data_IF_966885565507
#
_entry.id   IF_966885565507
#
_cell.length_a   1.000
_cell.length_b   1.000
_cell.length_c   1.000
_cell.angle_alpha   90.00
_cell.angle_beta   90.00
_cell.angle_gamma   90.00
#
_symmetry.space_group_name_H-M   'P 1'
#
loop_
_entity.id
_entity.type
_entity.pdbx_description
1 polymer ?
#
# COMPACT_ATOMS: atom_id res chain seq x y z
N UNK A 1 51.88 48.54 6.12
CA UNK A 1 51.29 47.12 6.89
C UNK A 1 50.17 47.08 7.23
N UNK A 2 48.63 47.15 6.53
CA UNK A 2 47.55 47.83 6.33
C UNK A 2 46.65 46.84 6.76
N UNK A 3 46.09 45.72 7.23
CA UNK A 3 44.51 45.21 7.16
C UNK A 3 44.08 44.96 5.72
N UNK A 4 44.13 44.74 4.56
CA UNK A 4 43.03 44.89 3.74
C UNK A 4 43.46 43.87 2.88
N UNK A 5 43.78 42.88 2.75
CA UNK A 5 44.36 41.42 1.42
C UNK A 5 43.75 40.63 2.63
N UNK A 6 43.29 40.57 4.17
CA UNK A 6 42.40 39.73 4.84
C UNK A 6 41.03 39.24 4.47
N UNK A 7 40.57 40.50 4.54
CA UNK A 7 38.95 40.55 4.08
C UNK A 7 38.73 40.14 3.04
N UNK A 8 39.25 40.44 2.13
CA UNK A 8 38.45 39.86 0.50
C UNK A 8 38.88 38.04 0.40
N UNK A 9 39.05 37.43 1.12
CA UNK A 9 39.70 36.05 1.33
C UNK A 9 38.68 35.42 2.15
N UNK A 10 37.27 35.98 2.83
CA UNK A 10 36.29 35.59 3.95
C UNK A 10 35.22 35.88 3.15
N UNK A 11 35.01 36.80 1.87
CA UNK A 11 33.67 37.30 1.33
C UNK A 11 33.47 36.38 0.30
N UNK A 12 34.16 35.65 -0.19
CA UNK A 12 34.44 34.50 -1.75
C UNK A 12 33.71 33.46 -1.11
N UNK A 13 33.25 32.82 0.37
CA UNK A 13 33.19 31.44 0.33
C UNK A 13 31.68 31.52 0.51
N UNK A 14 31.06 32.50 0.97
CA UNK A 14 29.68 32.53 1.88
C UNK A 14 28.44 33.01 1.72
N UNK A 15 28.31 33.19 -0.47
CA UNK A 15 27.39 33.14 -0.91
C UNK A 15 27.12 31.84 -1.68
N UNK A 16 27.36 31.11 -1.46
CA UNK A 16 26.76 30.11 -2.94
C UNK A 16 25.75 28.66 -1.91
N UNK A 17 25.59 29.29 -0.43
CA UNK A 17 24.68 27.92 0.21
C UNK A 17 23.58 28.54 0.66
N UNK A 18 22.74 29.69 -0.33
CA UNK A 18 21.34 29.62 -0.58
C UNK A 18 20.35 29.17 -1.47
N UNK A 19 21.54 28.84 -2.74
CA UNK A 19 20.60 28.32 -3.76
C UNK A 19 20.93 27.29 -4.23
N UNK A 20 21.77 26.11 -3.19
CA UNK A 20 21.22 24.74 -3.24
C UNK A 20 20.39 24.36 -2.27
N UNK A 21 19.81 25.00 -1.33
CA UNK A 21 18.87 24.65 -0.67
C UNK A 21 17.36 25.32 -1.24
N UNK A 22 17.02 25.75 -1.91
CA UNK A 22 15.95 25.61 -2.42
C UNK A 22 15.50 24.45 -3.32
N UNK A 23 16.00 23.36 -3.10
CA UNK A 23 15.42 22.35 -3.52
C UNK A 23 14.01 22.43 -3.15
N UNK A 24 13.11 22.53 -4.05
CA UNK A 24 11.61 23.05 -4.48
C UNK A 24 11.12 22.52 -3.77
N UNK A 25 10.43 23.08 -2.14
CA UNK A 25 9.40 22.64 -1.34
C UNK A 25 8.42 22.49 -2.33
N UNK A 26 7.33 21.31 -2.39
CA UNK A 26 6.27 21.59 -2.86
C UNK A 26 5.42 22.37 -2.62
N UNK A 27 4.79 23.07 -3.32
CA UNK A 27 3.64 24.12 -2.45
C UNK A 27 2.57 23.36 -2.08
N UNK A 28 2.19 23.51 -1.51
CA UNK A 28 0.54 23.14 -0.30
C UNK A 28 -0.03 22.08 -1.40
N UNK A 29 -0.55 22.75 -2.69
CA UNK A 29 -1.15 22.18 -3.50
C UNK A 29 -0.88 20.77 -3.96
N UNK A 30 0.53 21.10 -4.60
CA UNK A 30 2.01 20.24 -4.88
C UNK A 30 1.86 18.59 -4.03
N UNK A 31 2.04 19.03 -2.74
CA UNK A 31 1.93 18.00 -1.65
C UNK A 31 0.93 17.11 -1.37
N UNK A 32 -0.17 18.06 -1.83
CA UNK A 32 -1.90 17.20 -1.77
C UNK A 32 -1.87 16.16 -3.20
N UNK A 33 -1.52 16.69 -4.63
CA UNK A 33 -1.56 15.44 -5.70
C UNK A 33 -0.54 14.24 -5.09
N UNK A 34 0.47 14.84 -4.38
CA UNK A 34 1.82 13.93 -4.55
C UNK A 34 0.86 12.99 -3.28
N UNK A 35 0.35 12.84 -2.75
CA UNK A 35 -0.15 12.40 -1.43
C UNK A 35 -1.37 11.57 -2.09
N UNK A 36 -2.40 11.80 -3.31
CA UNK A 36 -3.42 11.74 -3.50
C UNK A 36 -2.73 10.27 -4.71
N UNK A 37 -1.52 10.89 -5.08
CA UNK A 37 -1.43 9.60 -6.28
C UNK A 37 -0.58 8.30 -5.49
N UNK A 38 0.26 8.55 -4.26
CA UNK A 38 0.74 7.90 -3.65
C UNK A 38 -0.38 6.80 -3.04
N UNK A 39 -1.19 7.37 -2.36
CA UNK A 39 -2.92 6.55 -1.37
C UNK A 39 -3.08 5.99 -3.07
N UNK A 40 -3.29 6.42 -3.94
CA UNK A 40 -3.79 5.85 -4.99
C UNK A 40 -3.10 4.59 -5.75
N UNK A 41 -1.78 4.89 -5.66
CA UNK A 41 -0.68 3.68 -6.33
C UNK A 41 -0.75 2.93 -5.50
N UNK A 42 -0.70 3.34 -3.89
CA UNK A 42 -0.16 1.97 -3.17
C UNK A 42 -1.71 1.36 -2.79
N UNK A 43 -2.80 1.81 -3.18
CA UNK A 43 -3.83 0.89 -2.79
C UNK A 43 -4.06 -0.31 -4.22
N UNK A 44 -3.63 0.45 -5.20
CA UNK A 44 -3.72 -0.15 -6.66
C UNK A 44 -2.33 -1.48 -6.44
N UNK A 45 -1.59 -1.42 -6.11
CA UNK A 45 -0.10 -2.34 -5.88
C UNK A 45 -1.28 -3.21 -4.71
N UNK A 46 -1.66 -3.04 -3.81
CA UNK A 46 -2.87 -3.72 -2.96
C UNK A 46 -3.60 -5.07 -3.67
N UNK A 47 -4.01 -4.49 -4.47
CA UNK A 47 -5.30 -5.27 -5.61
C UNK A 47 -3.70 -6.70 -6.12
N UNK A 48 -2.64 -5.37 -7.24
CA UNK A 48 -1.77 -6.60 -7.43
C UNK A 48 -1.02 -7.38 -6.72
N UNK A 49 -0.36 -7.16 -5.30
CA UNK A 49 -0.06 -8.43 -4.63
C UNK A 49 -0.85 -9.22 -3.75
N UNK A 50 -1.98 -8.85 -4.01
CA UNK A 50 -2.99 -9.92 -3.71
C UNK A 50 -3.66 -11.06 -4.57
N UNK A 51 -3.69 -10.56 -5.89
CA UNK A 51 -3.73 -11.34 -6.95
C UNK A 51 -3.05 -12.40 -7.12
N UNK A 52 -2.34 -12.85 -6.69
CA UNK A 52 -1.30 -14.32 -6.94
C UNK A 52 -1.96 -15.23 -5.90
N UNK A 53 -2.71 -15.57 -4.97
CA UNK A 53 -3.49 -15.65 -4.06
C UNK A 53 -4.34 -16.51 -4.82
N UNK A 54 -4.69 -16.40 -5.70
CA UNK A 54 -6.53 -16.26 -6.36
C UNK A 54 -5.90 -16.81 -7.74
N UNK A 55 -4.76 -16.64 -8.53
CA UNK A 55 -3.91 -16.82 -9.51
C UNK A 55 -2.74 -17.93 -9.50
N UNK A 56 -2.97 -18.27 -8.35
CA UNK A 56 -1.49 -19.39 -8.17
C UNK A 56 -2.12 -20.48 -9.20
N UNK A 57 -1.03 -21.50 -9.59
CA UNK A 57 -2.08 -22.73 -10.40
C UNK A 57 -2.82 -23.78 -9.54
N UNK A 58 -3.85 -24.07 -10.62
CA UNK A 58 -4.68 -25.01 -10.25
C UNK A 58 -4.51 -26.74 -9.48
N UNK A 59 -3.11 -26.65 -9.86
CA UNK A 59 -2.28 -27.87 -8.98
C UNK A 59 -2.27 -27.95 -7.61
N UNK A 60 -1.76 -26.20 -7.11
CA UNK A 60 -1.46 -25.56 -5.81
C UNK A 60 -2.83 -25.28 -5.33
N UNK A 61 -4.01 -25.22 -5.63
CA UNK A 61 -5.15 -24.50 -5.16
C UNK A 61 -6.39 -25.32 -5.33
N UNK A 62 -6.61 -26.34 -6.08
CA UNK A 62 -7.49 -27.25 -6.05
C UNK A 62 -7.51 -28.46 -5.10
N UNK A 63 -6.23 -28.11 -4.44
CA UNK A 63 -5.75 -29.38 -3.09
C UNK A 63 -6.86 -29.84 -2.31
N UNK A 64 -7.62 -30.94 -2.68
CA UNK A 64 -8.93 -31.16 -1.49
C UNK A 64 -8.25 -31.12 0.07
N UNK A 65 -8.99 -30.20 0.92
CA UNK A 65 -8.51 -29.81 2.27
C UNK A 65 -9.50 -30.73 3.08
N UNK A 66 -9.24 -31.29 4.43
CA UNK A 66 -10.87 -31.52 5.33
C UNK A 66 -12.00 -30.71 5.01
N UNK A 67 -13.33 -31.71 5.19
CA UNK A 67 -14.49 -31.83 5.17
C UNK A 67 -14.87 -31.09 3.38
N UNK A 68 -14.53 -31.75 2.29
CA UNK A 68 -14.85 -31.43 1.78
C UNK A 68 -14.67 -30.12 0.53
N UNK A 69 -13.80 -29.45 1.17
CA UNK A 69 -13.75 -27.76 0.36
C UNK A 69 -12.02 -27.93 0.17
N UNK A 70 -12.08 -27.12 -1.03
CA UNK A 70 -10.85 -27.10 -2.08
C UNK A 70 -9.95 -25.89 -1.56
N UNK A 71 -8.55 -25.74 -1.42
CA UNK A 71 -7.46 -25.00 -0.65
C UNK A 71 -8.39 -23.53 -1.53
N UNK A 72 -8.49 -23.44 -2.58
CA UNK A 72 -8.95 -22.34 -3.19
C UNK A 72 -10.00 -21.43 -2.39
N UNK A 73 -11.26 -22.49 -1.96
CA UNK A 73 -12.43 -21.81 -0.81
C UNK A 73 -11.66 -21.65 0.11
N UNK A 74 -10.88 -22.17 1.28
CA UNK A 74 -10.40 -22.10 2.70
C UNK A 74 -10.12 -20.64 2.01
N UNK A 75 -8.85 -20.44 1.38
CA UNK A 75 -8.16 -18.97 1.16
C UNK A 75 -8.94 -17.77 0.96
N UNK A 76 -10.21 -18.38 0.09
CA UNK A 76 -11.24 -17.10 -0.34
C UNK A 76 -12.36 -16.86 0.88
N UNK A 77 -12.87 -17.77 1.53
CA UNK A 77 -12.89 -17.80 3.52
C UNK A 77 -12.27 -16.73 4.48
N UNK A 78 -11.00 -17.43 4.57
CA UNK A 78 -9.89 -16.80 5.29
C UNK A 78 -9.79 -14.70 4.85
N UNK A 79 -9.60 -14.76 3.50
CA UNK A 79 -9.96 -13.32 3.13
C UNK A 79 -11.13 -12.41 3.81
N UNK A 80 -12.60 -12.96 3.32
CA UNK A 80 -13.33 -12.56 3.88
C UNK A 80 -13.38 -12.30 5.07
N UNK A 81 -13.19 -13.41 6.19
CA UNK A 81 -13.24 -13.70 7.09
C UNK A 81 -12.11 -12.19 7.89
N UNK A 82 -11.00 -12.15 7.29
CA UNK A 82 -9.64 -11.30 7.54
C UNK A 82 -10.47 -9.94 7.66
N UNK A 83 -11.34 -9.81 6.75
CA UNK A 83 -11.60 -8.33 6.65
C UNK A 83 -12.64 -7.96 7.45
N UNK A 84 -13.57 -8.98 7.72
CA UNK A 84 -14.89 -9.02 8.39
C UNK A 84 -14.16 -8.67 10.20
N UNK A 85 -13.25 -9.20 10.38
CA UNK A 85 -13.18 -9.41 11.87
C UNK A 85 -12.07 -7.89 12.19
N UNK A 86 -11.57 -7.59 11.09
CA UNK A 86 -10.81 -6.19 11.13
C UNK A 86 -11.69 -5.19 11.46
N UNK A 87 -13.24 -5.11 10.63
CA UNK A 87 -13.80 -3.75 10.48
C UNK A 87 -13.43 -2.91 12.15
N UNK A 88 -14.39 -3.56 13.22
CA UNK A 88 -14.21 -2.62 14.75
C UNK A 88 -12.74 -2.45 14.84
N UNK A 89 -11.64 -3.02 14.87
CA UNK A 89 -10.55 -2.68 15.52
C UNK A 89 -9.95 -1.30 14.17
N UNK A 90 -10.28 -1.27 13.49
CA UNK A 90 -9.72 -0.66 12.20
C UNK A 90 -10.35 0.86 11.93
N UNK A 91 -11.64 0.77 12.61
CA UNK A 91 -12.40 1.84 12.63
C UNK A 91 -11.80 2.49 14.41
N UNK A 92 -11.56 1.68 15.19
CA UNK A 92 -11.05 2.46 16.65
C UNK A 92 -9.36 2.55 16.22
N UNK A 93 -8.62 2.05 15.46
CA UNK A 93 -7.46 2.58 15.39
C UNK A 93 -7.47 3.70 14.07
N UNK A 94 -8.06 3.97 13.32
CA UNK A 94 -7.91 4.91 12.29
C UNK A 94 -8.62 7.01 13.24
N UNK A 95 -9.54 6.00 14.05
CA UNK A 95 -9.90 7.31 15.15
C UNK A 95 -8.37 7.39 16.39
N UNK A 96 -7.79 6.77 16.15
CA UNK A 96 -7.12 6.99 17.27
C UNK A 96 -5.94 8.33 17.00
N UNK A 97 -5.58 8.58 18.61
CA UNK A 97 -4.49 10.05 18.55
C UNK A 97 -3.08 9.03 17.67
N UNK A 98 -2.85 7.89 18.62
CA UNK A 98 -1.34 6.78 18.02
C UNK A 98 -1.47 7.50 16.09
N UNK A 99 -2.60 6.68 15.95
CA UNK A 99 -2.40 7.31 13.99
C UNK A 99 -2.57 8.10 13.97
N UNK A 100 -2.84 9.13 14.49
CA UNK A 100 -3.10 10.57 13.81
C UNK A 100 -1.42 11.40 14.25
N UNK A 101 -0.77 10.74 15.75
CA UNK A 101 0.61 11.10 15.37
C UNK A 101 1.76 10.81 14.38
N UNK A 102 1.48 9.81 13.94
CA UNK A 102 2.75 8.78 13.26
C UNK A 102 1.86 8.19 12.28
N UNK A 103 0.83 9.21 10.90
CA UNK A 103 0.15 8.34 10.45
C UNK A 103 1.10 7.79 9.51
N UNK A 104 2.35 8.19 8.88
CA UNK A 104 3.19 8.13 8.13
C UNK A 104 4.10 6.55 8.12
N UNK A 105 4.62 6.45 9.40
CA UNK A 105 4.96 5.21 10.00
C UNK A 105 4.06 3.82 10.01
N UNK A 106 3.17 4.18 10.34
CA UNK A 106 2.08 3.33 10.74
C UNK A 106 1.28 2.48 9.17
N UNK A 107 1.27 3.73 8.50
CA UNK A 107 0.38 3.29 7.22
C UNK A 107 1.91 2.09 5.98
N UNK A 108 2.70 2.85 5.81
CA UNK A 108 4.25 2.43 5.77
C UNK A 108 4.55 0.60 6.44
N UNK A 109 3.99 0.67 7.77
CA UNK A 109 4.08 -0.33 8.52
C UNK A 109 2.94 -1.39 8.23
N UNK A 110 1.86 -1.02 7.65
CA UNK A 110 0.92 -1.66 7.10
C UNK A 110 0.79 -2.31 6.21
N UNK A 111 1.27 -1.78 5.27
CA UNK A 111 1.21 -1.59 4.26
C UNK A 111 2.74 -3.06 3.63
N UNK A 112 4.22 -2.88 4.16
CA UNK A 112 5.38 -3.38 4.55
C UNK A 112 4.89 -5.10 5.30
N UNK A 113 4.07 -4.71 6.33
CA UNK A 113 3.54 -6.23 6.83
C UNK A 113 2.67 -6.85 6.54
N UNK A 114 1.60 -6.14 6.11
CA UNK A 114 0.60 -7.22 5.03
C UNK A 114 1.24 -7.75 4.03
N UNK A 115 2.05 -7.06 2.80
CA UNK A 115 3.03 -7.50 1.71
C UNK A 115 4.00 -8.83 2.32
N UNK A 116 4.89 -8.50 3.05
CA UNK A 116 5.04 -9.81 4.18
C UNK A 116 4.82 -10.94 4.20
N UNK A 117 3.68 -11.00 5.02
CA UNK A 117 2.82 -11.90 5.74
C UNK A 117 2.54 -12.40 4.49
N UNK A 118 2.17 -12.16 3.68
CA UNK A 118 1.21 -12.79 2.53
C UNK A 118 2.43 -13.54 1.22
N UNK A 119 3.04 -12.80 1.26
CA UNK A 119 4.24 -12.88 0.14
C UNK A 119 5.14 -14.20 0.60
N UNK A 120 5.28 -14.10 2.25
CA UNK A 120 5.98 -15.37 2.88
C UNK A 120 5.05 -16.50 3.40
N UNK A 121 4.03 -16.02 3.35
CA UNK A 121 3.52 -17.33 3.44
C UNK A 121 2.56 -18.08 2.70
N UNK A 122 2.77 -17.57 1.34
CA UNK A 122 2.04 -18.11 0.13
C UNK A 122 3.11 -19.25 -0.48
N UNK A 123 5.04 -18.47 -0.02
CA UNK A 123 5.91 -19.11 -0.62
C UNK A 123 5.61 -20.77 0.63
N UNK A 124 5.07 -20.75 1.96
CA UNK A 124 5.25 -21.77 2.73
C UNK A 124 4.63 -23.02 2.17
N UNK A 125 5.52 -24.16 2.34
CA UNK A 125 4.63 -25.49 1.60
C UNK A 125 3.56 -25.96 2.39
N UNK A 126 2.63 -25.74 3.88
CA UNK A 126 1.85 -25.94 4.76
C UNK A 126 0.60 -25.28 3.73
N UNK A 127 -0.49 -25.81 4.01
CA UNK A 127 -1.62 -25.43 2.90
C UNK A 127 -2.49 -24.31 4.13
N UNK A 128 -2.30 -24.78 5.81
CA UNK A 128 -2.42 -23.62 6.59
C UNK A 128 -2.03 -22.98 6.93
N UNK A 129 -0.48 -22.86 6.56
CA UNK A 129 0.19 -21.50 6.57
C UNK A 129 -0.28 -20.33 5.11
N UNK A 130 -0.52 -21.11 4.51
CA UNK A 130 -0.79 -20.20 2.96
C UNK A 130 -2.50 -19.41 3.45
N UNK A 131 -3.46 -20.31 4.32
CA UNK A 131 -4.59 -19.74 4.62
C UNK A 131 -4.17 -18.37 5.75
N UNK A 132 -4.06 -19.28 7.00
CA UNK A 132 -3.20 -18.15 7.69
C UNK A 132 -2.69 -16.91 7.54
N UNK A 133 -2.15 -17.37 6.21
CA UNK A 133 -1.30 -16.03 6.22
C UNK A 133 -1.97 -15.04 4.97
N UNK A 134 -2.63 -15.36 4.24
CA UNK A 134 -4.08 -14.81 3.66
C UNK A 134 -4.93 -13.95 4.99
N UNK A 135 -5.21 -14.31 5.58
CA UNK A 135 -6.46 -14.17 7.10
C UNK A 135 -5.50 -12.98 7.43
N UNK A 136 -4.57 -12.55 7.69
CA UNK A 136 -3.37 -12.11 8.52
C UNK A 136 -2.96 -10.71 8.19
N UNK A 137 -3.22 -11.05 6.38
CA UNK A 137 -2.63 -10.34 5.74
C UNK A 137 -3.99 -9.46 5.44
N UNK A 138 -5.19 -9.86 5.15
CA UNK A 138 -6.36 -9.60 4.79
C UNK A 138 -7.03 -8.49 6.08
N UNK A 139 -6.50 -9.02 7.28
CA UNK A 139 -7.21 -8.35 8.25
C UNK A 139 -6.31 -7.26 8.42
N UNK A 140 -4.96 -7.00 8.09
CA UNK A 140 -3.76 -6.27 8.42
C UNK A 140 -4.29 -4.54 7.47
N UNK A 141 -4.53 -5.31 6.14
CA UNK A 141 -4.87 -4.78 4.85
C UNK A 141 -6.14 -3.99 4.95
N UNK A 142 -7.31 -4.37 5.58
CA UNK A 142 -8.50 -3.82 6.16
C UNK A 142 -8.07 -2.56 6.55
N UNK A 143 -7.33 -2.28 7.64
CA UNK A 143 -6.89 -1.22 8.55
C UNK A 143 -6.85 0.35 7.16
N UNK A 144 -5.95 -0.14 6.16
CA UNK A 144 -5.27 0.65 4.83
C UNK A 144 -6.23 1.38 4.65
N UNK A 145 -7.36 1.36 3.93
CA UNK A 145 -8.29 1.69 3.16
C UNK A 145 -8.98 3.37 4.65
N UNK A 146 -9.74 2.78 5.77
CA UNK A 146 -9.75 3.22 6.72
C UNK A 146 -8.60 4.72 6.65
N UNK A 147 -7.80 3.86 7.20
CA UNK A 147 -6.50 5.07 7.78
C UNK A 147 -6.12 5.96 6.38
N UNK A 148 -6.14 5.52 5.13
CA UNK A 148 -6.06 6.50 3.74
C UNK A 148 -7.37 7.46 3.47
N UNK A 149 -8.35 7.27 3.57
CA UNK A 149 -9.44 7.89 3.99
C UNK A 149 -9.51 8.97 4.78
N UNK A 150 -9.20 8.80 6.31
CA UNK A 150 -9.01 9.31 7.35
C UNK A 150 -8.06 10.00 7.41
N UNK A 151 -6.90 9.80 6.21
CA UNK A 151 -5.42 10.67 6.12
C UNK A 151 -5.69 11.88 4.94
N UNK A 152 -6.69 11.53 4.33
CA UNK A 152 -7.44 12.64 3.16
C UNK A 152 -8.63 13.26 3.37
N UNK A 153 -9.05 13.12 4.97
CA UNK A 153 -10.60 13.88 5.61
C UNK A 153 -9.74 14.91 6.11
N UNK A 154 -10.44 16.34 6.03
CA UNK A 154 -9.50 17.32 6.06
C UNK A 154 -8.69 18.10 5.61
N UNK A 155 -8.77 17.64 3.84
CA UNK A 155 -8.29 19.18 3.18
C UNK A 155 -9.86 19.44 2.17
N UNK A 156 -9.69 20.39 1.77
CA UNK A 156 -10.47 21.25 0.62
C UNK A 156 -10.92 20.19 -0.39
N UNK A 157 -9.84 19.41 -0.82
CA UNK A 157 -9.63 19.25 -2.15
C UNK A 157 -10.37 17.36 -1.72
N UNK A 158 -11.27 17.07 -0.51
CA UNK A 158 -11.05 15.18 0.14
C UNK A 158 -11.85 14.82 -1.28
N UNK A 159 -12.88 15.04 -1.57
CA UNK A 159 -13.68 14.55 -2.78
C UNK A 159 -12.51 14.10 -4.20
N UNK A 160 -11.87 15.08 -4.47
CA UNK A 160 -11.22 14.97 -5.67
C UNK A 160 -10.03 13.93 -6.11
N UNK A 161 -9.33 13.99 -4.46
CA UNK A 161 -8.34 12.55 -4.12
C UNK A 161 -8.90 11.41 -4.02
N UNK A 162 -10.39 11.14 -3.66
CA UNK A 162 -11.17 10.69 -3.07
C UNK A 162 -11.64 9.61 -4.45
N UNK A 163 -12.20 10.54 -6.10
CA UNK A 163 -12.24 10.23 -6.65
C UNK A 163 -10.96 9.89 -7.68
N UNK A 164 -10.10 10.21 -7.88
CA UNK A 164 -8.65 10.17 -8.13
C UNK A 164 -8.10 8.43 -7.59
N UNK A 165 -8.61 8.54 -6.50
CA UNK A 165 -8.19 6.82 -5.70
C UNK A 165 -8.99 5.70 -6.19
N UNK A 166 -10.44 6.27 -6.59
CA UNK A 166 -11.64 5.46 -7.10
C UNK A 166 -11.04 4.67 -8.39
N UNK A 167 -10.67 6.06 -9.44
CA UNK A 167 -10.65 6.15 -10.82
C UNK A 167 -8.79 4.96 -10.95
N UNK A 168 -8.03 5.30 -10.02
CA UNK A 168 -7.25 4.28 -9.92
C UNK A 168 -7.23 2.93 -9.49
N UNK A 169 -8.17 1.94 -8.61
CA UNK A 169 -8.85 1.36 -8.23
C UNK A 169 -9.34 0.82 -9.07
N UNK A 170 -10.55 1.19 -9.84
CA UNK A 170 -11.03 0.73 -11.22
C UNK A 170 -10.15 0.23 -12.27
N UNK A 171 -8.92 1.15 -12.52
CA UNK A 171 -8.31 0.80 -13.50
C UNK A 171 -7.33 -0.58 -12.91
N UNK A 172 -7.10 -0.42 -11.88
CA UNK A 172 -6.26 -1.97 -11.34
C UNK A 172 -6.99 -2.81 -10.84
N UNK A 173 -8.37 -2.94 -10.84
CA UNK A 173 -9.09 -3.81 -10.52
C UNK A 173 -9.57 -4.54 -11.63
N UNK A 174 -9.27 -3.87 -13.23
CA UNK A 174 -9.52 -4.27 -14.85
C UNK A 174 -8.15 -4.61 -14.70
N UNK A 175 -6.85 -4.01 -14.64
CA UNK A 175 -5.66 -4.27 -15.37
C UNK A 175 -5.07 -5.95 -14.69
N UNK A 176 -5.21 -5.84 -13.23
CA UNK A 176 -4.78 -7.45 -12.69
C UNK A 176 -5.75 -8.20 -13.52
N UNK A 177 -7.25 -8.16 -13.75
CA UNK A 177 -8.05 -9.13 -14.30
C UNK A 177 -7.84 -9.76 -15.83
N UNK A 178 -7.67 -8.71 -15.94
CA UNK A 178 -6.78 -8.33 -17.80
C UNK A 178 -5.47 -9.37 -17.71
N UNK A 179 -4.65 -9.23 -16.22
CA UNK A 179 -3.01 -10.15 -16.44
C UNK A 179 -4.05 -11.14 -16.10
N UNK A 180 -5.03 -12.34 -15.73
CA UNK A 180 -5.29 -12.78 -15.41
C UNK A 180 -5.62 -14.15 -16.63
N UNK A 181 -6.26 -13.20 -17.85
CA UNK A 181 -6.59 -13.93 -19.41
C UNK A 181 -5.40 -13.68 -20.10
N UNK A 182 -4.29 -12.76 -20.16
CA UNK A 182 -2.90 -13.01 -20.93
C UNK A 182 -2.33 -13.82 -20.47
N UNK A 183 -2.48 -14.72 -19.39
CA UNK A 183 -1.69 -15.73 -18.33
C UNK A 183 -2.11 -16.83 -18.75
N UNK A 184 -3.31 -17.12 -18.95
CA UNK A 184 -4.62 -17.91 -19.42
C UNK A 184 -3.95 -18.48 -20.66
N UNK A 185 -3.40 -17.58 -21.44
CA UNK A 185 -3.53 -17.59 -22.98
C UNK A 185 -2.31 -18.25 -23.36
N UNK A 186 -1.35 -18.17 -22.81
CA UNK A 186 0.29 -18.30 -22.66
C UNK A 186 0.53 -19.37 -22.59
N UNK A 187 -0.22 -20.38 -21.19
CA UNK A 187 -0.01 -21.83 -20.61
C UNK A 187 -1.16 -22.86 -21.91
N UNK A 188 -1.64 -22.22 -22.86
CA UNK A 188 -2.72 -23.00 -23.39
C UNK A 188 -1.44 -23.11 -25.32
N UNK A 189 -0.27 -22.88 -25.38
CA UNK A 189 0.22 -23.11 -26.57
C UNK A 189 1.44 -23.79 -26.51
#
# INVERSE_FOLDING_TARGET
MSSSDADLACCASQDDAPLLRRVVAPSRSQWEWITSICCALSYACTYFWRYPAFVLPPDVLDVPVRGGFTLRSCISFAFIGGFAAAKLPAAHFASSRLFFRHRRTLLLSLITSSMLIEGAGLAAPHPAAKVGAVFASAFLSSFLWGCMLTYLEGRVTTERHVALATLCLIYAGNASRGALVSSSSSSSS
#
